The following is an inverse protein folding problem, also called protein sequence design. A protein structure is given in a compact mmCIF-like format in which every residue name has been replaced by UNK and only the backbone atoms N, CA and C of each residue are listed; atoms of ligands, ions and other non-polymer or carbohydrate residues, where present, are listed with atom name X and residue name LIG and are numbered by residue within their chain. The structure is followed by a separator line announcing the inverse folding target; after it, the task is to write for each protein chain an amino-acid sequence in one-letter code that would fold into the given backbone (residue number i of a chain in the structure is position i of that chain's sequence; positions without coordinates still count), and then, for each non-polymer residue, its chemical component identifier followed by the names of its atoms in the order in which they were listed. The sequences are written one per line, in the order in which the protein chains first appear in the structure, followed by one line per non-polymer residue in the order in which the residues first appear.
data_IF_953967369270
#
_entry.id   IF_953967369270
#
_cell.length_a   1.000
_cell.length_b   1.000
_cell.length_c   1.000
_cell.angle_alpha   90.00
_cell.angle_beta   90.00
_cell.angle_gamma   90.00
#
_symmetry.space_group_name_H-M   'P 1'
#
loop_
_entity.id
_entity.type
_entity.pdbx_description
1 polymer ?
#
# COMPACT_ATOMS: atom_id res chain seq x y z
N UNK A 1 -17.42 -8.54 12.83
CA UNK A 1 -17.31 -7.16 13.74
C UNK A 1 -16.97 -6.24 12.57
N UNK A 2 -17.52 -5.19 12.38
CA UNK A 2 -17.26 -3.89 11.53
C UNK A 2 -15.92 -2.92 12.05
N UNK A 3 -15.13 -4.02 11.08
CA UNK A 3 -13.40 -2.91 11.42
C UNK A 3 -13.13 -1.62 10.99
N UNK A 4 -12.93 -0.41 11.88
CA UNK A 4 -13.27 1.06 11.54
C UNK A 4 -11.70 1.07 10.77
N UNK A 5 -11.77 1.62 9.62
CA UNK A 5 -9.98 1.58 8.29
C UNK A 5 -10.00 3.40 8.81
N UNK A 6 -8.93 3.28 8.59
CA UNK A 6 -8.44 4.55 8.47
C UNK A 6 -7.31 4.21 7.80
N UNK A 7 -7.28 5.50 6.92
CA UNK A 7 -5.84 5.61 5.60
C UNK A 7 -4.44 6.26 6.92
N UNK A 8 -3.32 5.41 6.74
CA UNK A 8 -2.81 5.73 8.02
C UNK A 8 -1.46 6.67 7.35
N UNK A 9 -1.00 6.43 6.16
CA UNK A 9 -0.18 7.13 4.88
C UNK A 9 -0.60 7.08 3.59
N UNK A 10 0.60 7.16 2.83
CA UNK A 10 0.30 6.84 1.40
C UNK A 10 2.10 6.65 0.63
N UNK A 11 1.63 6.31 -0.37
CA UNK A 11 3.12 6.41 -1.06
C UNK A 11 2.97 6.82 -3.15
N UNK A 12 3.78 7.68 -3.11
CA UNK A 12 3.82 8.27 -4.83
C UNK A 12 4.28 7.03 -5.54
N UNK A 13 3.83 6.24 -6.20
CA UNK A 13 4.74 5.27 -7.03
C UNK A 13 4.78 5.34 -8.69
N UNK A 14 5.53 4.43 -9.05
CA UNK A 14 5.62 4.67 -10.26
C UNK A 14 4.77 3.21 -11.20
N UNK A 15 4.48 2.74 -12.06
CA UNK A 15 4.08 1.78 -12.08
C UNK A 15 4.49 0.79 -12.04
N UNK A 16 3.33 0.02 -11.29
CA UNK A 16 3.96 -1.69 -10.63
C UNK A 16 4.21 -2.58 -11.47
N UNK A 17 4.90 -3.38 -11.19
CA UNK A 17 6.04 -4.82 -12.28
C UNK A 17 4.48 -5.47 -12.16
N UNK A 18 4.65 -6.23 -13.25
CA UNK A 18 3.70 -7.60 -14.11
C UNK A 18 4.34 -8.51 -13.96
N UNK A 19 4.18 -9.89 -13.07
CA UNK A 19 4.63 -10.85 -12.61
C UNK A 19 4.00 -11.89 -13.00
N UNK A 20 4.38 -12.81 -13.87
CA UNK A 20 3.06 -13.94 -14.10
C UNK A 20 1.31 -13.74 -13.95
N UNK A 21 1.33 -12.64 -15.03
CA UNK A 21 0.00 -12.09 -14.99
C UNK A 21 -0.59 -11.46 -13.51
N UNK A 22 0.30 -11.10 -13.05
CA UNK A 22 -0.12 -10.41 -12.12
C UNK A 22 0.37 -8.67 -11.68
N UNK A 23 0.14 -8.15 -11.30
CA UNK A 23 0.48 -6.58 -11.00
C UNK A 23 1.12 -6.37 -9.51
N UNK A 24 1.93 -6.49 -9.32
CA UNK A 24 2.43 -6.50 -7.91
C UNK A 24 2.19 -5.41 -7.55
N UNK A 25 1.26 -5.04 -6.40
CA UNK A 25 0.83 -3.92 -5.62
C UNK A 25 1.61 -4.29 -4.00
N UNK A 26 2.26 -3.34 -3.67
CA UNK A 26 2.57 -3.48 -2.10
C UNK A 26 2.69 -2.13 -1.13
N UNK A 27 2.66 -2.34 0.29
CA UNK A 27 2.57 -1.47 1.14
C UNK A 27 4.00 -1.07 1.39
N UNK A 28 4.56 -1.85 0.44
CA UNK A 28 6.30 -1.74 0.59
C UNK A 28 6.90 -1.04 -0.17
N UNK A 29 8.36 -0.04 -0.06
CA UNK A 29 8.69 0.79 -0.75
C UNK A 29 9.67 0.33 -1.72
N UNK A 30 10.35 -1.41 -1.48
CA UNK A 30 11.09 -2.09 -2.15
C UNK A 30 10.50 -2.52 -3.10
N UNK A 31 8.95 -3.00 -3.56
CA UNK A 31 8.27 -4.09 -4.06
C UNK A 31 7.58 -2.65 -5.52
N UNK A 32 6.23 -1.44 -4.89
CA UNK A 32 6.12 -0.73 -5.57
C UNK A 32 6.66 0.17 -6.00
N UNK A 33 8.27 0.08 -5.53
CA UNK A 33 9.08 1.34 -5.74
C UNK A 33 8.63 3.10 -6.12
N UNK A 34 8.60 3.27 -4.99
CA UNK A 34 7.96 4.80 -4.85
C UNK A 34 9.30 5.60 -5.88
N UNK A 35 8.83 6.99 -6.46
CA UNK A 35 9.56 8.08 -6.99
C UNK A 35 10.81 7.92 -5.76
N UNK A 36 12.00 8.50 -6.92
CA UNK A 36 13.09 8.61 -5.45
C UNK A 36 13.16 10.69 -5.72
N UNK A 37 12.59 10.61 -6.64
CA UNK A 37 12.11 12.67 -6.61
C UNK A 37 10.76 12.58 -6.89
N UNK A 38 9.87 13.36 -5.92
CA UNK A 38 8.52 14.08 -6.49
C UNK A 38 9.29 15.14 -7.11
N UNK A 39 8.24 15.57 -7.96
CA UNK A 39 7.98 16.70 -9.11
C UNK A 39 7.87 18.06 -8.51
N UNK A 40 8.53 18.90 -8.70
CA UNK A 40 8.71 20.08 -7.86
C UNK A 40 7.19 20.58 -7.97
N UNK A 41 6.22 20.53 -8.55
CA UNK A 41 4.48 20.60 -8.68
C UNK A 41 4.06 19.96 -7.34
N UNK A 42 4.70 19.25 -7.92
CA UNK A 42 3.70 18.01 -6.74
C UNK A 42 4.19 18.34 -5.14
N UNK A 43 5.51 18.68 -4.63
CA UNK A 43 6.11 18.63 -3.25
C UNK A 43 5.05 19.46 -2.19
N UNK A 44 4.51 20.80 -2.80
CA UNK A 44 3.18 21.40 -2.35
C UNK A 44 2.43 21.04 -1.22
N UNK A 45 1.61 19.52 -2.42
CA UNK A 45 1.00 19.03 -2.03
C UNK A 45 0.92 17.38 -0.99
N UNK A 46 2.32 17.29 -0.60
CA UNK A 46 2.61 16.53 0.34
C UNK A 46 3.50 17.14 1.30
N UNK A 47 3.70 16.04 2.56
CA UNK A 47 4.53 16.35 3.97
C UNK A 47 4.87 15.21 4.24
N UNK A 48 5.99 15.19 4.84
CA UNK A 48 6.85 13.82 5.16
C UNK A 48 5.62 12.65 5.98
N UNK A 49 5.92 11.73 6.15
CA UNK A 49 4.74 10.92 7.10
C UNK A 49 4.62 11.22 8.74
N UNK A 50 5.33 12.13 8.93
CA UNK A 50 4.90 13.21 10.38
C UNK A 50 4.58 13.79 10.23
N UNK A 51 3.84 14.94 8.75
CA UNK A 51 3.75 16.09 8.58
C UNK A 51 3.75 17.48 8.43
N UNK A 52 5.57 16.92 9.20
CA UNK A 52 6.49 18.29 9.67
C UNK A 52 7.46 18.96 8.52
N UNK A 53 7.43 18.21 7.62
CA UNK A 53 8.21 18.53 6.35
C UNK A 53 8.54 18.52 5.20
N UNK A 54 9.28 18.96 4.47
CA UNK A 54 9.15 18.84 2.92
C UNK A 54 9.63 17.45 2.69
N UNK A 55 9.14 17.21 1.58
CA UNK A 55 9.21 15.91 0.80
C UNK A 55 9.77 15.96 -0.64
N UNK A 56 10.83 15.13 -0.22
CA UNK A 56 11.33 14.86 -1.82
C UNK A 56 11.77 13.92 -2.61
N UNK A 57 11.51 12.82 -1.77
CA UNK A 57 11.06 11.18 -1.75
C UNK A 57 9.70 10.73 -1.63
N UNK A 58 8.98 10.06 -2.87
CA UNK A 58 7.48 9.13 -2.59
C UNK A 58 7.16 8.37 -2.27
N UNK A 59 7.77 7.82 -0.96
CA UNK A 59 7.99 6.60 -0.33
C UNK A 59 6.68 7.77 1.07
N UNK A 60 6.87 7.05 1.94
CA UNK A 60 6.01 7.29 3.33
C UNK A 60 5.76 8.76 3.34
N UNK A 61 4.54 9.12 2.59
CA UNK A 61 3.86 10.73 2.54
C UNK A 61 2.55 11.05 3.08
N UNK A 62 2.84 12.05 3.58
CA UNK A 62 0.84 12.68 3.72
C UNK A 62 0.60 13.30 2.38
N UNK A 63 -0.42 13.16 2.10
CA UNK A 63 -1.29 13.92 1.42
C UNK A 63 -2.19 15.31 1.99
N UNK A 64 -1.95 16.41 1.93
CA UNK A 64 -2.03 17.95 2.62
C UNK A 64 -3.37 18.84 1.45
N UNK A 65 -3.50 18.25 0.31
CA UNK A 65 -5.01 18.27 -0.46
C UNK A 65 -4.99 17.55 -1.53
N UNK A 66 -6.31 16.86 -1.85
CA UNK A 66 -6.59 15.96 -2.80
C UNK A 66 -6.49 16.35 -4.42
N UNK A 67 -6.66 17.79 -4.95
CA UNK A 67 -6.02 18.00 -5.55
C UNK A 67 -4.89 17.40 -6.73
N UNK A 68 -3.98 17.24 -5.78
CA UNK A 68 -2.70 16.05 -5.92
C UNK A 68 -2.81 14.65 -6.63
N UNK A 69 -4.00 14.06 -6.41
CA UNK A 69 -4.14 12.92 -7.39
C UNK A 69 -4.36 12.88 -8.86
N UNK A 70 -4.74 14.70 -9.24
CA UNK A 70 -5.31 14.89 -10.58
C UNK A 70 -3.62 14.83 -11.38
N UNK A 71 -3.37 15.68 -10.63
CA UNK A 71 -1.17 16.17 -11.35
C UNK A 71 -0.61 15.03 -11.28
N UNK A 72 -0.74 13.61 -10.28
CA UNK A 72 -0.58 12.89 -9.68
C UNK A 72 -0.60 11.64 -11.55
N UNK A 73 -1.70 11.83 -11.58
CA UNK A 73 -2.36 11.10 -12.72
C UNK A 73 -1.69 12.04 -13.60
N UNK A 74 -1.46 13.30 -13.94
CA UNK A 74 -0.61 13.87 -15.13
C UNK A 74 0.75 13.21 -15.34
N UNK A 75 1.60 12.96 -14.30
CA UNK A 75 2.81 12.72 -14.45
C UNK A 75 2.64 11.06 -14.90
N UNK A 76 1.87 10.22 -14.76
CA UNK A 76 1.34 8.83 -15.04
C UNK A 76 2.02 8.18 -13.88
N UNK A 77 2.33 8.93 -12.34
CA UNK A 77 2.23 8.22 -11.11
C UNK A 77 0.79 7.68 -10.53
N UNK A 78 1.33 7.36 -9.73
CA UNK A 78 -0.09 5.92 -8.65
C UNK A 78 0.42 6.92 -7.36
N UNK A 79 -1.27 6.71 -6.95
CA UNK A 79 -1.46 6.93 -5.43
C UNK A 79 -1.65 5.49 -4.72
N UNK A 80 -0.38 5.06 -3.85
CA UNK A 80 -1.09 3.97 -2.73
C UNK A 80 -1.16 4.22 -1.53
N UNK A 81 -2.56 4.38 -1.45
CA UNK A 81 -2.73 4.66 0.06
C UNK A 81 -2.64 3.01 0.96
N UNK A 82 -2.39 3.16 2.39
CA UNK A 82 -2.48 2.64 2.83
C UNK A 82 -3.38 2.36 3.92
N UNK A 83 -3.92 2.11 4.28
CA UNK A 83 -5.16 1.59 5.37
C UNK A 83 -5.29 0.84 6.24
N UNK A 84 -5.43 0.98 8.18
CA UNK A 84 -4.90 0.06 8.65
C UNK A 84 -6.51 -0.02 9.60
N UNK A 85 -7.01 -0.99 10.16
CA UNK A 85 -7.95 -0.76 11.20
C UNK A 85 -7.26 -0.21 12.50
N UNK A 86 -8.77 0.36 13.18
CA UNK A 86 -8.26 1.69 14.26
C UNK A 86 -7.60 1.07 15.18
N UNK A 87 -7.82 -0.46 15.78
CA UNK A 87 -6.62 -0.86 16.89
C UNK A 87 -5.45 -1.27 16.91
N UNK A 88 -4.86 -0.94 15.40
CA UNK A 88 -3.49 -1.09 14.80
C UNK A 88 -2.87 0.73 15.06
N UNK A 89 -3.61 1.71 14.93
CA UNK A 89 -3.11 2.78 14.84
C UNK A 89 -1.95 3.03 15.65
N UNK A 90 -1.72 2.64 16.75
CA UNK A 90 -0.63 3.08 18.31
C UNK A 90 0.46 2.38 17.20
N UNK A 91 0.59 1.16 17.02
CA UNK A 91 1.39 0.59 16.38
C UNK A 91 2.29 1.29 14.86
N UNK A 92 1.67 2.02 14.60
CA UNK A 92 2.55 2.75 12.98
C UNK A 92 2.86 4.52 13.02
N UNK A 93 2.70 4.80 14.69
CA UNK A 93 3.22 5.86 15.22
C UNK A 93 2.96 7.18 13.93
N UNK A 94 1.95 7.63 13.51
CA UNK A 94 1.26 8.45 12.31
C UNK A 94 0.69 9.60 12.79
N UNK A 95 0.50 10.47 12.66
CA UNK A 95 -0.71 11.67 12.96
C UNK A 95 -1.19 11.96 11.28
N UNK A 96 -2.23 10.98 10.70
CA UNK A 96 -2.54 11.57 9.38
C UNK A 96 -3.63 12.53 9.40
N UNK A 97 -3.54 13.50 8.41
CA UNK A 97 -4.36 14.56 8.03
C UNK A 97 -5.85 14.25 7.91
N UNK A 98 -6.54 14.06 9.32
CA UNK A 98 -7.82 13.53 9.67
C UNK A 98 -8.89 14.29 8.13
N UNK A 99 -8.66 15.46 8.13
CA UNK A 99 -9.63 16.57 7.10
C UNK A 99 -9.86 16.15 5.70
N UNK A 100 -8.19 15.58 5.21
CA UNK A 100 -8.57 15.09 4.16
C UNK A 100 -8.84 13.58 3.83
N UNK A 101 -7.82 12.41 4.77
CA UNK A 101 -8.20 11.70 4.21
C UNK A 101 -9.79 11.13 4.78
N UNK A 102 -10.39 11.55 5.69
CA UNK A 102 -11.85 11.47 5.49
C UNK A 102 -12.62 11.89 4.43
N UNK A 103 -12.15 12.68 3.59
CA UNK A 103 -12.85 12.97 2.07
C UNK A 103 -12.58 11.95 1.39
N UNK A 104 -11.72 11.21 0.91
CA UNK A 104 -11.37 10.17 0.30
C UNK A 104 -11.27 8.79 0.41
N UNK A 105 -11.40 8.44 1.57
CA UNK A 105 -11.60 7.10 2.34
C UNK A 105 -13.15 6.27 1.47
N UNK A 106 -14.28 7.00 1.17
CA UNK A 106 -15.70 6.17 0.67
C UNK A 106 -15.06 6.53 -1.00
N UNK A 107 -14.35 7.06 -1.59
CA UNK A 107 -13.93 7.62 -3.13
C UNK A 107 -12.76 6.54 -3.14
N UNK A 108 -12.13 5.75 -2.73
CA UNK A 108 -10.64 4.49 -2.94
C UNK A 108 -11.40 3.58 -3.56
N UNK A 109 -10.42 2.86 -3.97
CA UNK A 109 -10.67 1.53 -4.49
C UNK A 109 -10.03 0.65 -3.39
N UNK A 110 -10.47 -0.73 -3.05
CA UNK A 110 -9.82 -1.46 -2.36
C UNK A 110 -8.81 -2.33 -3.07
N UNK A 111 -8.06 -2.78 -3.37
CA UNK A 111 -6.86 -3.40 -4.27
C UNK A 111 -6.36 -4.76 -3.06
N UNK A 112 -6.82 -4.86 -2.22
CA UNK A 112 -6.67 -6.49 -1.60
C UNK A 112 -5.84 -6.03 -0.25
N UNK A 113 -4.97 -6.95 0.47
CA UNK A 113 -4.41 -6.81 1.77
C UNK A 113 -3.11 -6.94 1.67
N UNK A 114 -2.01 -6.45 2.22
CA UNK A 114 -0.77 -6.67 2.53
C UNK A 114 -0.52 -6.78 3.82
N UNK A 115 0.90 -7.20 4.40
CA UNK A 115 1.30 -7.23 5.95
C UNK A 115 2.40 -6.30 5.85
N UNK A 116 2.41 -5.48 7.47
CA UNK A 116 3.54 -5.04 7.75
C UNK A 116 3.80 -4.73 8.91
N UNK A 117 4.52 -4.66 9.66
CA UNK A 117 4.73 -4.22 11.03
C UNK A 117 5.56 -2.87 10.84
N UNK A 118 5.98 -2.16 12.72
CA UNK A 118 6.46 -0.98 12.97
C UNK A 118 5.55 0.02 11.98
N UNK A 119 6.05 1.19 11.66
CA UNK A 119 5.62 2.23 10.83
C UNK A 119 5.08 1.97 9.41
N UNK A 120 5.15 0.34 8.98
CA UNK A 120 5.25 -0.01 7.27
C UNK A 120 6.16 -0.05 7.01
N UNK A 121 7.80 -0.22 7.52
CA UNK A 121 8.87 -0.55 7.15
C UNK A 121 8.97 -1.53 6.80
N UNK A 122 8.54 -2.90 7.18
CA UNK A 122 8.80 -3.73 7.00
C UNK A 122 6.75 -4.65 5.95
N UNK A 123 7.06 -4.99 5.07
CA UNK A 123 6.23 -5.96 4.78
C UNK A 123 6.49 -7.60 4.75
N UNK A 124 5.92 -7.97 5.16
CA UNK A 124 5.78 -9.78 5.25
C UNK A 124 6.42 -10.72 3.58
N UNK A 125 5.86 -9.90 2.56
CA UNK A 125 6.44 -9.82 1.30
C UNK A 125 8.29 -9.89 1.17
N UNK A 126 8.78 -9.14 1.84
CA UNK A 126 10.20 -9.09 1.71
C UNK A 126 11.01 -9.66 2.71
N UNK A 127 10.77 -9.63 4.07
CA UNK A 127 11.22 -10.18 5.38
C UNK A 127 10.27 -10.96 6.05
N UNK A 128 9.21 -11.39 5.72
CA UNK A 128 8.56 -12.82 6.47
C UNK A 128 8.09 -13.36 5.64
N UNK A 129 6.92 -13.70 5.91
CA UNK A 129 5.94 -15.30 5.68
C UNK A 129 4.95 -14.67 4.34
N UNK A 130 5.09 -15.01 3.37
CA UNK A 130 3.78 -14.35 2.04
C UNK A 130 4.01 -15.51 1.28
N UNK A 131 2.70 -15.86 0.61
CA UNK A 131 2.11 -16.85 -0.25
C UNK A 131 3.29 -17.39 -1.71
N UNK A 132 3.29 -15.72 -1.95
CA UNK A 132 4.11 -15.38 -3.24
C UNK A 132 5.33 -14.59 -3.00
N UNK A 133 6.36 -14.94 -4.46
CA UNK A 133 7.21 -13.64 -3.99
C UNK A 133 7.24 -12.38 -4.86
N UNK A 134 7.19 -11.55 -4.30
CA UNK A 134 7.12 -9.97 -4.71
C UNK A 134 7.37 -9.51 -6.11
N UNK A 135 8.95 -10.14 -5.93
CA UNK A 135 10.19 -9.95 -7.12
C UNK A 135 10.25 -10.86 -8.64
N UNK A 136 9.54 -12.46 -8.29
CA UNK A 136 9.45 -12.98 -9.20
C UNK A 136 8.34 -13.52 -9.50
N UNK A 137 7.16 -13.34 -8.80
CA UNK A 137 5.83 -13.68 -8.84
C UNK A 137 5.50 -14.96 -8.77
N UNK A 138 6.67 -16.01 -8.04
CA UNK A 138 6.73 -17.58 -8.09
C UNK A 138 5.88 -17.25 -6.93
N UNK A 139 5.19 -18.61 -7.10
CA UNK A 139 4.05 -19.29 -5.97
C UNK A 139 4.72 -20.01 -4.71
N UNK A 140 5.41 -19.59 -3.49
CA UNK A 140 6.27 -19.66 -2.48
C UNK A 140 5.57 -21.30 -2.00
N UNK A 141 4.46 -21.12 -1.20
CA UNK A 141 3.54 -21.63 -0.75
C UNK A 141 2.32 -22.06 -0.88
N UNK A 142 1.92 -23.14 -0.89
CA UNK A 142 0.09 -23.60 -1.45
C UNK A 142 -1.05 -23.05 -1.29
N UNK A 143 -1.15 -21.31 -0.71
CA UNK A 143 -2.14 -20.42 -0.12
C UNK A 143 -1.89 -19.33 -1.42
N UNK A 144 -0.85 -19.68 -2.30
CA UNK A 144 -1.04 -18.45 -3.58
C UNK A 144 -2.37 -18.52 -4.48
N UNK A 145 -3.14 -18.94 -4.11
CA UNK A 145 -4.84 -19.09 -4.18
C UNK A 145 -5.33 -17.96 -3.89
N UNK A 146 -5.19 -17.54 -2.46
CA UNK A 146 -5.21 -16.63 -1.72
C UNK A 146 -5.14 -15.27 -2.01
N UNK A 147 -4.08 -15.20 -3.08
CA UNK A 147 -3.58 -13.84 -3.61
C UNK A 147 -4.41 -13.46 -4.87
N UNK A 148 -4.47 -12.37 -5.33
CA UNK A 148 -5.67 -11.70 -6.27
C UNK A 148 -4.36 -11.22 -7.26
N UNK A 149 -4.92 -11.08 -8.54
CA UNK A 149 -4.58 -10.07 -9.42
C UNK A 149 -3.51 -8.72 -9.19
N UNK A 150 -3.59 -8.57 -8.31
CA UNK A 150 -2.78 -6.90 -7.71
C UNK A 150 -1.64 -7.76 -6.75
N UNK A 151 -1.15 -8.72 -6.42
CA UNK A 151 -0.19 -9.41 -5.63
C UNK A 151 -0.76 -9.35 -4.23
N UNK A 152 -1.69 -9.43 -4.05
CA UNK A 152 -1.77 -8.58 -1.99
C UNK A 152 -3.10 -10.16 -1.94
N UNK A 153 -4.00 -10.03 -0.37
CA UNK A 153 -4.49 -10.98 -0.39
C UNK A 153 -5.81 -10.49 -0.59
N UNK A 154 -6.88 -11.45 -1.24
CA UNK A 154 -8.40 -11.41 -1.52
C UNK A 154 -9.25 -10.79 -0.29
N UNK A 155 -8.99 -11.04 0.74
CA UNK A 155 -9.72 -11.31 2.27
C UNK A 155 -8.70 -10.39 3.84
N UNK A 156 -9.02 -9.82 4.63
CA UNK A 156 -8.86 -9.83 5.38
C UNK A 156 -8.31 -11.03 6.12
N UNK A 157 -9.55 -11.53 6.16
CA UNK A 157 -9.42 -13.11 7.15
C UNK A 157 -7.94 -13.68 6.68
N UNK A 158 -8.03 -14.11 5.74
CA UNK A 158 -6.63 -14.66 4.89
C UNK A 158 -5.04 -13.91 5.94
N UNK A 159 -5.53 -12.43 5.25
CA UNK A 159 -4.10 -11.65 6.01
C UNK A 159 -4.43 -12.00 7.13
N UNK A 160 -4.78 -11.65 7.69
CA UNK A 160 -4.92 -11.91 9.30
C UNK A 160 -4.15 -13.09 10.01
N UNK A 161 -4.71 -14.37 9.00
CA UNK A 161 -4.12 -15.76 9.63
C UNK A 161 -2.19 -15.71 9.25
N UNK A 162 -2.42 -15.08 7.68
CA UNK A 162 -0.59 -14.76 8.22
C UNK A 162 0.28 -13.88 8.83
N UNK A 163 -0.97 -12.75 9.34
CA UNK A 163 0.61 -12.12 10.63
C UNK A 163 0.12 -12.97 11.80
N UNK A 164 -0.75 -14.08 12.09
CA UNK A 164 -0.35 -14.89 13.27
C UNK A 164 0.66 -15.71 13.10
N UNK A 165 0.60 -16.02 11.65
CA UNK A 165 1.88 -16.91 11.20
C UNK A 165 3.56 -16.36 11.39
N UNK A 166 3.44 -14.86 10.72
CA UNK A 166 4.64 -14.04 11.39
C UNK A 166 4.87 -14.12 12.77
N UNK A 167 4.13 -13.57 13.36
CA UNK A 167 4.32 -13.48 14.58
C UNK A 167 4.60 -14.39 15.39
N UNK A 168 4.23 -15.98 14.97
CA UNK A 168 4.48 -17.26 15.39
C UNK A 168 5.98 -16.85 15.18
N UNK A 169 6.51 -16.90 13.91
CA UNK A 169 7.43 -17.63 13.46
C UNK A 169 8.96 -16.38 13.18
N UNK A 170 8.74 -15.02 13.86
CA UNK A 170 9.64 -13.76 13.45
C UNK A 170 9.15 -12.81 14.61
N UNK A 171 8.82 -13.40 15.84
CA UNK A 171 8.62 -12.71 16.67
C UNK A 171 9.35 -11.74 17.46
N UNK A 172 10.28 -11.73 17.14
CA UNK A 172 11.38 -10.06 17.22
C UNK A 172 10.63 -9.08 16.23
N UNK A 173 10.16 -8.91 15.44
CA UNK A 173 9.30 -8.28 14.33
C UNK A 173 7.89 -7.76 14.77
N UNK A 174 7.40 -8.61 15.68
CA UNK A 174 5.77 -8.22 16.23
C UNK A 174 5.79 -6.84 16.55
N UNK A 175 4.33 -6.58 16.56
CA UNK A 175 3.27 -7.26 15.88
C UNK A 175 3.03 -6.53 14.71
N UNK A 176 3.13 -8.00 14.04
CA UNK A 176 2.53 -8.16 11.76
C UNK A 176 1.29 -7.94 11.71
N UNK A 177 0.67 -6.59 11.15
CA UNK A 177 -0.55 -7.07 11.28
C UNK A 177 -1.07 -6.46 9.37
N UNK A 178 -2.47 -6.19 9.07
CA UNK A 178 -2.84 -6.18 8.04
C UNK A 178 -2.44 -4.85 7.59
N UNK A 179 -2.34 -4.41 6.32
CA UNK A 179 -2.26 -3.19 5.59
C UNK A 179 -3.55 -3.41 4.57
N UNK A 180 -4.44 -2.75 4.54
CA UNK A 180 -5.48 -2.43 3.38
C UNK A 180 -4.58 -1.45 2.00
N UNK A 181 -4.24 -2.13 1.02
CA UNK A 181 -3.67 -1.02 -0.02
C UNK A 181 -4.88 -0.72 -0.64
N UNK A 182 -5.14 0.55 -0.89
CA UNK A 182 -6.06 1.39 -1.85
C UNK A 182 -5.60 2.33 -2.68
N UNK A 183 -6.09 2.95 -3.75
CA UNK A 183 -6.04 3.58 -5.21
C UNK A 183 -7.54 4.16 -5.58
N UNK A 184 -6.64 5.60 -5.81
CA UNK A 184 -7.77 6.16 -6.55
C UNK A 184 -8.73 5.64 -7.87
N UNK A 185 -9.59 5.95 -8.11
CA UNK A 185 -9.92 5.65 -9.61
C UNK A 185 -9.42 5.71 -10.89
N UNK A 186 -8.70 7.26 -10.86
CA UNK A 186 -7.94 6.99 -12.13
C UNK A 186 -6.92 6.30 -12.02
N UNK A 187 -6.37 5.98 -10.82
CA UNK A 187 -5.18 4.95 -10.43
C UNK A 187 -5.41 3.41 -11.25
N UNK A 188 -6.98 3.24 -10.04
CA UNK A 188 -7.40 1.91 -10.76
C UNK A 188 -7.84 1.79 -12.33
N UNK A 189 -8.12 2.86 -12.85
CA UNK A 189 -8.52 2.49 -14.45
C UNK A 189 -7.13 2.21 -15.51
N UNK A 190 -6.23 2.95 -14.78
CA UNK A 190 -5.16 2.98 -15.59
C UNK A 190 -4.32 1.56 -15.46
N UNK A 191 -4.06 0.73 -13.96
CA UNK A 191 -3.51 -0.77 -13.64
C UNK A 191 -4.99 -1.54 -14.18
N UNK A 192 -6.11 -1.02 -14.07
CA UNK A 192 -6.93 -2.23 -14.82
C UNK A 192 -6.66 -2.32 -16.45
N UNK A 193 -6.37 -1.22 -17.08
CA UNK A 193 -5.60 -1.08 -18.42
C UNK A 193 -4.24 -1.83 -18.80
N UNK A 194 -3.89 -1.98 -17.77
CA UNK A 194 -2.65 -2.76 -18.19
C UNK A 194 -2.87 -4.28 -18.09
N UNK A 195 -3.79 -4.31 -17.45
CA UNK A 195 -4.01 -5.89 -17.63
C UNK A 195 -4.92 -6.73 -18.43
N UNK A 196 -5.44 -5.38 -19.47
CA UNK A 196 -5.64 -5.92 -20.45
C UNK A 196 -5.46 -5.70 -21.66
N UNK A 197 -4.46 -5.00 -21.87
CA UNK A 197 -3.58 -4.80 -23.33
C UNK A 197 -2.79 -6.42 -23.66
N UNK A 198 -2.56 -6.82 -22.80
CA UNK A 198 -2.03 -8.09 -22.90
C UNK A 198 -2.46 -9.77 -23.59
N UNK A 199 -3.90 -9.29 -23.13
CA UNK A 199 -4.57 -10.61 -23.99
C UNK A 199 -4.90 -10.52 -25.50
#
# INVERSE_FOLDING_TARGET
MSYKLLIASMMVCGTPNLLKNRLILSCSDSVWSPIQTLPVELKRYFTDELGNSAVNYGGFVQMVDVHALGLLAEHGLFACFRCITENYLEQVQVYPPKAVYQKLIDDLIPMGWDISTGNGWLSASCHGCFPIDPYTGDEIDQHADKINKFGLFFTLDDCLTYCQTNNSLIPEHAPWFPVGIYVDKSSYARLSGTLCIRH
#
